data_IF_397409451001
#
_entry.id   IF_397409451001
#
_cell.length_a   1.000
_cell.length_b   1.000
_cell.length_c   1.000
_cell.angle_alpha   90.00
_cell.angle_beta   90.00
_cell.angle_gamma   90.00
#
_symmetry.space_group_name_H-M   'P 1'
#
loop_
_entity.id
_entity.type
_entity.pdbx_description
1 polymer ?
#
# COMPACT_ATOMS: atom_id res chain seq x y z
N UNK A 1 10.86 -11.98 37.81
CA UNK A 1 9.82 -10.99 37.62
C UNK A 1 10.15 -9.92 36.63
N UNK A 2 10.54 -9.60 35.44
CA UNK A 2 10.61 -8.64 34.80
C UNK A 2 9.55 -8.98 33.32
N UNK A 3 8.70 -7.70 33.51
CA UNK A 3 7.65 -7.90 32.16
C UNK A 3 8.89 -6.91 30.94
N UNK A 4 8.03 -7.52 29.53
CA UNK A 4 7.36 -6.82 28.81
C UNK A 4 8.14 -5.60 28.38
N UNK A 5 9.12 -5.80 26.55
CA UNK A 5 8.53 -4.45 25.94
C UNK A 5 9.14 -5.23 24.62
N UNK A 6 8.68 -5.57 23.72
CA UNK A 6 8.60 -6.19 22.75
C UNK A 6 8.15 -5.10 21.18
N UNK A 7 8.82 -3.90 20.97
CA UNK A 7 8.67 -3.46 20.03
C UNK A 7 9.12 -4.32 18.36
N UNK A 8 8.28 -4.88 18.89
CA UNK A 8 8.54 -5.72 16.97
C UNK A 8 7.84 -5.52 16.22
N UNK A 9 7.71 -4.11 16.02
CA UNK A 9 7.07 -3.38 14.68
C UNK A 9 7.64 -4.20 13.54
N UNK A 10 6.68 -4.55 13.07
CA UNK A 10 6.79 -5.88 11.78
C UNK A 10 7.65 -5.05 10.70
N UNK A 11 8.23 -5.22 10.54
CA UNK A 11 9.57 -4.56 9.58
C UNK A 11 8.88 -4.95 7.72
N UNK A 12 8.65 -3.94 7.27
CA UNK A 12 7.56 -4.17 6.10
C UNK A 12 8.35 -5.13 5.11
N UNK A 13 7.68 -6.14 5.08
CA UNK A 13 8.26 -7.14 3.91
C UNK A 13 8.11 -6.68 2.36
N UNK A 14 9.52 -6.89 1.31
CA UNK A 14 9.24 -6.76 0.16
C UNK A 14 7.72 -7.89 -0.30
N UNK A 15 7.20 -6.85 -1.45
CA UNK A 15 5.95 -7.64 -1.61
C UNK A 15 5.91 -8.91 -2.74
N UNK A 16 5.79 -10.10 -2.11
CA UNK A 16 6.04 -11.24 -3.29
C UNK A 16 5.64 -10.87 -4.20
N UNK A 17 6.35 -11.14 -5.68
CA UNK A 17 5.95 -11.06 -6.67
C UNK A 17 6.55 -12.49 -7.45
N UNK A 18 5.63 -13.06 -8.49
CA UNK A 18 6.09 -13.93 -9.39
C UNK A 18 6.75 -13.58 -10.41
N UNK A 19 7.00 -14.91 -11.03
CA UNK A 19 7.83 -14.61 -12.29
C UNK A 19 6.69 -14.43 -13.57
N UNK A 20 5.73 -13.68 -13.54
CA UNK A 20 4.63 -13.68 -14.37
C UNK A 20 4.37 -12.07 -13.88
N UNK A 21 4.98 -11.69 -13.37
CA UNK A 21 4.62 -9.88 -12.43
C UNK A 21 3.58 -10.04 -11.99
N UNK A 22 2.69 -11.09 -11.08
CA UNK A 22 1.61 -11.16 -10.58
C UNK A 22 1.97 -10.74 -9.22
N UNK A 23 1.14 -10.51 -8.38
CA UNK A 23 1.30 -10.55 -6.93
C UNK A 23 1.20 -11.95 -6.58
N UNK A 24 2.26 -12.47 -5.94
CA UNK A 24 2.10 -14.03 -5.37
C UNK A 24 1.35 -13.84 -3.77
N UNK A 25 0.72 -12.89 -3.30
CA UNK A 25 0.44 -12.54 -2.24
C UNK A 25 -1.46 -12.55 -2.15
N UNK A 26 -2.08 -12.87 -1.08
CA UNK A 26 -3.37 -12.63 -1.21
C UNK A 26 -3.46 -11.08 -0.07
N UNK A 27 -3.92 -10.15 -0.77
CA UNK A 27 -3.65 -8.83 -0.78
C UNK A 27 -5.25 -8.49 0.11
N UNK A 28 -5.44 -7.62 1.11
CA UNK A 28 -6.20 -7.45 1.67
C UNK A 28 -7.45 -6.77 1.26
N UNK A 29 -8.67 -7.43 0.83
CA UNK A 29 -9.75 -7.06 -0.03
C UNK A 29 -10.55 -6.05 0.73
N UNK A 30 -11.04 -4.77 0.69
CA UNK A 30 -11.95 -4.22 1.04
C UNK A 30 -13.46 -4.45 0.37
N UNK A 31 -13.52 -4.44 -1.61
CA UNK A 31 -14.59 -4.89 -2.20
C UNK A 31 -13.89 -5.63 -3.17
N UNK A 32 -14.79 -6.81 -3.58
CA UNK A 32 -14.32 -6.69 -4.85
C UNK A 32 -15.75 -6.56 -5.22
N UNK A 33 -15.63 -6.10 -6.81
CA UNK A 33 -16.77 -6.15 -7.98
C UNK A 33 -16.64 -6.93 -9.31
N UNK A 34 -17.56 -7.28 -9.94
CA UNK A 34 -16.98 -7.58 -11.60
C UNK A 34 -16.15 -6.73 -12.25
N UNK A 35 -16.11 -5.69 -12.57
CA UNK A 35 -15.12 -4.78 -12.93
C UNK A 35 -13.70 -4.44 -12.31
N UNK A 36 -13.94 -4.40 -10.64
CA UNK A 36 -12.71 -3.43 -9.84
C UNK A 36 -12.66 -4.49 -8.69
N UNK A 37 -11.09 -4.52 -8.05
CA UNK A 37 -11.18 -5.00 -6.76
C UNK A 37 -10.43 -3.74 -5.78
N UNK A 38 -11.15 -3.44 -4.78
CA UNK A 38 -10.43 -2.66 -4.06
C UNK A 38 -9.76 -3.22 -2.67
N UNK A 39 -8.05 -2.58 -2.83
CA UNK A 39 -7.21 -3.01 -1.51
C UNK A 39 -6.72 -2.49 -0.58
N UNK A 40 -6.83 -1.96 0.92
CA UNK A 40 -6.57 -1.46 1.82
C UNK A 40 -4.84 -1.16 1.66
N UNK A 41 -4.70 -0.18 1.84
CA UNK A 41 -3.03 0.05 1.29
C UNK A 41 -2.82 1.51 2.44
N UNK A 42 -1.64 1.66 3.34
CA UNK A 42 -1.15 2.26 4.00
C UNK A 42 -0.29 3.42 2.76
N UNK A 43 0.11 4.33 3.25
CA UNK A 43 0.95 5.11 2.49
C UNK A 43 1.83 6.15 3.58
N UNK A 44 2.99 5.93 4.18
CA UNK A 44 3.62 6.45 4.83
C UNK A 44 5.05 7.98 4.24
N UNK A 45 4.52 8.78 4.79
CA UNK A 45 4.93 10.29 4.54
C UNK A 45 5.69 10.76 5.17
N UNK A 46 7.06 11.31 5.62
CA UNK A 46 7.60 12.92 5.72
C UNK A 46 7.04 13.53 6.25
N UNK A 47 7.40 13.72 7.45
CA UNK A 47 7.28 15.51 7.84
C UNK A 47 8.13 16.17 8.44
N UNK A 48 8.21 17.05 7.24
CA UNK A 48 9.70 17.61 7.02
C UNK A 48 10.37 18.70 8.69
N UNK A 49 8.91 18.90 9.20
CA UNK A 49 9.10 20.17 10.21
C UNK A 49 9.22 18.91 11.85
N UNK A 50 8.62 17.80 11.62
CA UNK A 50 8.43 17.15 13.05
C UNK A 50 9.11 15.81 13.03
N UNK A 51 10.11 15.58 12.02
CA UNK A 51 10.77 14.18 11.83
C UNK A 51 10.63 12.99 11.99
N UNK A 52 8.98 13.06 12.43
CA UNK A 52 8.23 11.67 11.91
C UNK A 52 7.35 11.39 11.15
N UNK A 53 7.21 10.16 10.76
CA UNK A 53 6.36 9.67 9.55
C UNK A 53 4.78 9.56 9.84
N UNK A 54 4.50 10.19 9.09
CA UNK A 54 2.61 10.42 9.21
C UNK A 54 2.20 9.16 8.44
N UNK A 55 1.21 7.96 8.63
CA UNK A 55 0.64 7.08 8.12
C UNK A 55 -1.09 7.49 7.38
N UNK A 56 -1.21 7.43 6.04
CA UNK A 56 -2.55 7.50 5.74
C UNK A 56 -3.06 6.28 5.26
N UNK A 57 -4.10 5.89 5.52
CA UNK A 57 -5.03 4.64 4.96
C UNK A 57 -5.87 5.30 3.73
N UNK A 58 -5.68 4.23 2.63
CA UNK A 58 -5.21 4.36 0.99
C UNK A 58 -5.63 3.05 0.60
N UNK A 59 -7.45 3.71 -0.34
CA UNK A 59 -7.98 2.33 -0.45
C UNK A 59 -7.09 2.75 -2.29
N UNK A 60 -6.34 1.29 -2.93
CA UNK A 60 -6.20 0.64 -4.09
C UNK A 60 -6.97 0.26 -4.87
N UNK A 61 -7.21 1.17 -5.79
CA UNK A 61 -8.87 0.33 -6.92
C UNK A 61 -8.06 0.26 -8.10
N UNK A 62 -8.07 -1.27 -8.90
CA UNK A 62 -7.59 -2.05 -9.26
C UNK A 62 -8.37 -2.44 -10.82
N UNK A 63 -8.46 -2.42 -11.53
CA UNK A 63 -9.47 -2.75 -12.73
C UNK A 63 -9.36 -4.27 -12.65
N UNK A 64 -10.76 -4.96 -12.59
CA UNK A 64 -10.38 -6.77 -12.88
C UNK A 64 -9.48 -6.80 -14.26
N UNK A 65 -9.42 -6.17 -15.41
CA UNK A 65 -8.85 -6.52 -16.49
C UNK A 65 -7.33 -6.48 -16.37
N UNK A 66 -6.71 -6.25 -15.19
CA UNK A 66 -5.56 -6.14 -14.81
C UNK A 66 -4.92 -7.15 -13.61
N UNK A 67 -6.09 -8.05 -13.55
CA UNK A 67 -5.98 -9.27 -12.33
C UNK A 67 -5.99 -10.43 -13.18
N UNK A 68 -5.14 -11.42 -12.70
CA UNK A 68 -5.24 -12.73 -13.10
C UNK A 68 -6.26 -13.35 -12.30
N UNK A 69 -7.24 -13.49 -12.48
CA UNK A 69 -8.45 -14.62 -11.65
C UNK A 69 -8.81 -13.19 -10.54
N UNK A 70 -8.30 -13.60 -9.65
CA UNK A 70 -8.13 -12.30 -7.88
C UNK A 70 -6.78 -11.65 -7.80
N UNK A 71 -5.80 -11.93 -8.58
CA UNK A 71 -4.70 -11.57 -8.04
C UNK A 71 -4.40 -10.37 -9.23
N UNK A 72 -3.88 -9.15 -8.80
CA UNK A 72 -3.14 -8.07 -9.35
C UNK A 72 -2.17 -8.26 -9.88
N UNK A 73 -1.60 -8.05 -11.26
CA UNK A 73 0.06 -7.79 -11.84
C UNK A 73 0.62 -6.51 -10.77
N UNK A 74 1.63 -7.05 -10.75
CA UNK A 74 2.13 -5.88 -9.87
C UNK A 74 2.40 -4.16 -10.55
N UNK A 75 2.33 -4.57 -11.82
CA UNK A 75 1.99 -2.87 -12.74
C UNK A 75 0.73 -2.50 -12.28
N UNK A 76 -0.37 -3.23 -12.42
CA UNK A 76 -1.56 -3.15 -11.88
C UNK A 76 -1.76 -2.35 -10.30
N UNK A 77 -1.12 -2.78 -9.65
CA UNK A 77 -0.89 -2.65 -8.34
C UNK A 77 0.13 -1.01 -8.06
N UNK A 78 1.24 -1.27 -8.95
CA UNK A 78 2.22 0.31 -8.92
C UNK A 78 1.32 1.27 -9.21
N UNK A 79 -0.15 1.38 -10.67
CA UNK A 79 -0.63 1.98 -10.90
C UNK A 79 -1.64 2.75 -10.01
N UNK A 80 -2.09 1.44 -9.45
CA UNK A 80 -3.37 1.96 -8.74
C UNK A 80 -2.70 3.15 -7.50
N UNK A 81 -1.14 2.77 -7.06
CA UNK A 81 -0.58 3.24 -5.78
C UNK A 81 -0.33 4.43 -5.84
N UNK A 82 -0.14 4.99 -7.28
CA UNK A 82 0.66 6.13 -8.21
C UNK A 82 -0.85 7.03 -7.61
N UNK A 83 -1.67 6.43 -8.22
CA UNK A 83 -3.44 7.27 -8.80
C UNK A 83 -3.84 7.73 -7.14
N UNK A 84 -3.48 6.38 -6.46
CA UNK A 84 -4.04 6.97 -4.69
C UNK A 84 -3.28 7.86 -4.46
N UNK A 85 -1.80 7.53 -4.41
CA UNK A 85 -0.92 9.04 -3.80
C UNK A 85 -1.69 10.44 -4.30
N UNK A 86 -1.68 10.61 -6.05
CA UNK A 86 -2.48 11.18 -6.68
C UNK A 86 -3.70 11.70 -6.23
N UNK A 87 -4.59 11.45 -6.03
CA UNK A 87 -5.51 11.33 -5.30
C UNK A 87 -5.76 11.87 -3.83
N UNK A 88 -4.72 11.33 -2.91
CA UNK A 88 -4.60 12.32 -1.51
C UNK A 88 -4.15 12.82 -1.82
N UNK A 89 -3.20 13.66 -2.35
CA UNK A 89 -2.11 14.96 -2.68
C UNK A 89 -2.83 15.53 -3.28
N UNK A 90 -3.72 15.58 -4.23
CA UNK A 90 -4.57 16.41 -5.23
C UNK A 90 -5.87 17.10 -4.12
N UNK A 91 -6.51 16.43 -3.28
CA UNK A 91 -7.69 16.64 -2.75
C UNK A 91 -7.36 17.56 -1.75
N UNK A 92 -6.27 18.46 -1.52
CA UNK A 92 -6.46 19.54 -0.53
C UNK A 92 -6.44 19.66 0.70
N UNK A 93 -6.42 17.91 1.07
CA UNK A 93 -6.26 17.74 2.80
C UNK A 93 -4.87 17.83 3.29
N UNK A 94 -3.70 17.80 2.45
CA UNK A 94 -2.52 18.19 3.35
C UNK A 94 -1.45 18.70 2.15
N UNK A 95 -1.06 20.19 2.46
CA UNK A 95 -0.23 20.75 1.40
C UNK A 95 1.08 19.90 1.18
N UNK A 96 1.42 19.68 -0.06
CA UNK A 96 3.27 19.35 -0.50
C UNK A 96 3.98 19.42 0.34
N UNK A 97 4.48 19.40 1.59
CA UNK A 97 5.37 19.36 2.48
C UNK A 97 5.87 18.17 2.56
N UNK A 98 5.09 16.83 2.09
CA UNK A 98 5.15 15.74 2.63
C UNK A 98 5.79 14.48 1.38
N UNK A 99 7.30 14.49 1.37
CA UNK A 99 7.69 13.35 0.54
C UNK A 99 6.73 12.01 0.82
N UNK A 100 6.24 11.40 -0.26
CA UNK A 100 5.91 10.02 -0.25
C UNK A 100 6.98 9.36 0.14
N UNK A 101 7.23 8.46 1.11
CA UNK A 101 8.36 7.80 1.66
C UNK A 101 8.22 6.19 1.00
N UNK A 102 6.90 5.50 1.44
CA UNK A 102 6.41 4.34 1.02
C UNK A 102 5.19 4.18 0.92
N UNK A 103 4.65 2.96 0.64
CA UNK A 103 3.46 2.45 -0.32
C UNK A 103 3.46 1.33 0.45
N UNK A 104 2.50 0.80 1.55
CA UNK A 104 2.48 -0.47 3.00
C UNK A 104 1.45 -1.11 2.21
N UNK A 105 1.34 -2.44 1.42
CA UNK A 105 -0.15 -2.92 1.25
C UNK A 105 -0.34 -4.04 2.14
N UNK A 106 -1.15 -4.45 2.62
CA UNK A 106 -1.43 -5.54 4.07
C UNK A 106 -1.74 -6.72 2.86
N UNK A 107 -1.29 -8.17 3.61
CA UNK A 107 -0.83 -9.01 2.52
C UNK A 107 -1.61 -9.94 3.89
N UNK A 108 -2.69 -10.25 4.03
CA UNK A 108 -3.17 -11.49 5.33
C UNK A 108 -3.16 -10.97 6.77
N UNK A 109 -3.02 -9.32 6.47
CA UNK A 109 -2.99 -8.50 7.95
C UNK A 109 -1.55 -8.20 7.98
N UNK A 110 -0.57 -8.27 7.04
CA UNK A 110 0.87 -8.08 6.94
C UNK A 110 1.33 -6.94 6.47
N UNK A 111 1.84 -6.09 6.69
CA UNK A 111 2.62 -4.87 5.94
C UNK A 111 3.24 -5.92 4.83
N UNK A 112 3.41 -5.15 3.50
CA UNK A 112 4.46 -5.66 2.75
C UNK A 112 4.30 -3.94 1.63
N UNK A 113 5.48 -3.85 1.32
CA UNK A 113 6.56 -2.95 0.69
C UNK A 113 6.13 -2.66 -0.79
N UNK A 114 5.26 -1.94 -1.66
CA UNK A 114 5.28 -1.90 -2.45
C UNK A 114 6.27 -0.82 -3.17
N UNK A 115 7.22 -1.26 -4.03
CA UNK A 115 8.13 -0.59 -4.34
C UNK A 115 8.01 0.70 -5.24
N UNK A 116 7.47 1.63 -4.60
CA UNK A 116 6.85 2.75 -5.76
C UNK A 116 7.65 4.13 -6.07
N UNK A 117 9.28 4.12 -6.36
CA UNK A 117 10.16 4.79 -6.13
C UNK A 117 11.56 4.24 -6.76
#
# INVERSE_FOLDING_TARGET
MAKHFTPDAPVPQALPVADDDIVAADLDLCLSTPSTVVVSARLDVAVPEVGEARSLDLALVIPRSQCRGERPTLAALLQAAQAAVARATRAGTTPLLYLPRRIVAFVAGQPHLIPVF
#
